data_IF_701608702552
#
_entry.id   IF_701608702552
#
_cell.length_a   1.000
_cell.length_b   1.000
_cell.length_c   1.000
_cell.angle_alpha   90.00
_cell.angle_beta   90.00
_cell.angle_gamma   90.00
#
_symmetry.space_group_name_H-M   'P 1'
#
loop_
_entity.id
_entity.type
_entity.pdbx_description
1 polymer ?
#
# COMPACT_ATOMS: atom_id res chain seq x y z
N UNK A 1 -4.87 3.78 3.16
CA UNK A 1 -4.87 4.04 1.67
C UNK A 1 -3.02 4.59 1.91
N UNK A 2 -2.21 3.80 0.79
CA UNK A 2 -1.20 4.23 0.96
C UNK A 2 -0.97 4.86 -0.51
N UNK A 3 -0.16 5.98 -0.87
CA UNK A 3 -0.31 6.44 -1.83
C UNK A 3 0.90 7.60 -1.85
N UNK A 4 2.34 7.23 -2.34
CA UNK A 4 3.40 7.96 -2.08
C UNK A 4 3.10 9.80 -2.73
N UNK A 5 2.89 9.90 -3.99
CA UNK A 5 2.50 11.19 -4.34
C UNK A 5 1.43 11.92 -3.96
N UNK A 6 0.69 11.45 -3.05
CA UNK A 6 -0.48 12.96 -2.86
C UNK A 6 0.48 13.34 -1.06
N UNK A 7 0.07 14.40 -0.75
CA UNK A 7 -0.13 14.25 1.05
C UNK A 7 -1.41 14.76 1.34
N UNK A 8 -2.54 14.63 1.04
CA UNK A 8 -3.90 14.56 1.09
C UNK A 8 -4.82 13.74 0.96
N UNK A 9 -5.72 13.24 1.10
CA UNK A 9 -6.59 12.75 0.88
C UNK A 9 -7.68 13.32 -0.32
N UNK A 10 -8.26 13.08 -1.65
CA UNK A 10 -8.79 13.69 -1.80
C UNK A 10 -10.57 13.60 -1.22
N UNK A 11 -11.40 14.61 -1.05
CA UNK A 11 -12.35 14.91 -0.96
C UNK A 11 -13.20 13.72 -0.96
N UNK A 12 -13.76 13.08 -2.03
CA UNK A 12 -14.36 11.96 -1.85
C UNK A 12 -14.02 11.09 -1.41
N UNK A 13 -12.71 10.55 -0.38
CA UNK A 13 -12.24 9.56 0.23
C UNK A 13 -11.98 9.95 1.78
N UNK A 14 -12.68 11.31 2.04
CA UNK A 14 -12.27 12.21 3.21
C UNK A 14 -13.77 11.33 4.20
N UNK A 15 -13.11 10.56 5.41
CA UNK A 15 -14.03 9.49 6.40
C UNK A 15 -13.84 8.11 5.97
N UNK A 16 -13.53 7.66 4.82
CA UNK A 16 -13.51 6.92 4.37
C UNK A 16 -12.43 5.90 4.15
N UNK A 17 -11.46 6.18 4.24
CA UNK A 17 -10.34 5.61 4.79
C UNK A 17 -9.28 7.04 5.24
N UNK A 18 -8.18 6.24 5.75
CA UNK A 18 -6.80 7.34 6.13
C UNK A 18 -5.54 6.69 5.32
N UNK A 19 -4.92 8.29 5.18
CA UNK A 19 -3.49 8.40 4.56
C UNK A 19 -2.86 7.74 5.64
N UNK A 20 -2.25 6.68 5.10
CA UNK A 20 -1.01 6.07 5.82
C UNK A 20 0.01 6.05 5.31
N UNK A 21 1.38 6.16 6.02
CA UNK A 21 2.80 5.89 5.22
C UNK A 21 2.87 4.67 5.18
N UNK A 22 3.87 4.17 4.13
CA UNK A 22 4.06 2.72 3.54
C UNK A 22 4.46 1.43 5.17
N UNK A 23 5.31 1.73 5.72
CA UNK A 23 5.59 1.27 6.78
C UNK A 23 4.78 0.83 7.66
N UNK A 24 3.68 2.06 7.70
CA UNK A 24 2.95 2.00 9.39
C UNK A 24 2.01 0.78 8.29
N UNK A 25 1.49 0.58 7.33
CA UNK A 25 0.40 -0.21 6.19
C UNK A 25 1.50 -1.54 6.47
N UNK A 26 2.34 -2.23 5.83
CA UNK A 26 3.86 -3.25 6.08
C UNK A 26 3.79 -3.58 7.48
N UNK A 27 3.62 -3.01 8.69
CA UNK A 27 3.43 -3.21 10.14
C UNK A 27 2.37 -3.89 10.45
N UNK A 28 1.13 -3.00 9.86
CA UNK A 28 -0.02 -3.59 10.97
C UNK A 28 -1.09 -3.90 9.91
N UNK A 29 -1.23 -3.97 8.56
CA UNK A 29 -2.06 -4.54 7.67
C UNK A 29 -2.35 -6.10 7.86
N UNK A 30 -3.32 -6.39 8.07
CA UNK A 30 -3.45 -8.28 7.73
C UNK A 30 -3.55 -8.41 6.31
N UNK A 31 -4.25 -7.61 5.67
CA UNK A 31 -4.28 -8.15 4.10
C UNK A 31 -4.03 -6.35 3.28
N UNK A 32 -2.93 -6.43 2.37
CA UNK A 32 -2.23 -5.73 1.41
C UNK A 32 -3.29 -6.34 0.25
N UNK A 33 -3.48 -5.02 -0.46
CA UNK A 33 -3.92 -5.11 -1.55
C UNK A 33 -3.31 -4.14 -2.45
N UNK A 34 -2.31 -4.59 -3.58
CA UNK A 34 -1.78 -3.60 -5.05
C UNK A 34 -2.29 -3.29 -6.01
N UNK A 35 -3.10 -2.28 -5.91
CA UNK A 35 -3.76 -1.99 -7.18
C UNK A 35 -2.91 -1.02 -8.35
N UNK A 36 -1.83 -0.49 -7.44
CA UNK A 36 -0.83 0.31 -8.49
C UNK A 36 0.27 0.31 -8.34
N UNK A 37 1.14 0.18 -9.44
CA UNK A 37 2.65 0.10 -9.22
C UNK A 37 3.38 1.05 -8.98
N UNK A 38 3.51 1.84 -8.14
CA UNK A 38 4.40 3.06 -7.92
C UNK A 38 5.88 2.77 -7.92
N UNK A 39 6.63 3.45 -8.17
CA UNK A 39 8.15 3.00 -8.39
C UNK A 39 8.54 2.66 -7.03
N UNK A 40 8.25 3.60 -5.34
CA UNK A 40 8.20 3.52 -4.37
C UNK A 40 7.66 1.83 -3.96
N UNK A 41 6.71 1.34 -4.41
CA UNK A 41 6.01 -0.05 -3.91
C UNK A 41 7.29 -1.11 -4.69
N UNK A 42 7.02 -1.01 -5.95
CA UNK A 42 8.79 -1.46 -6.77
C UNK A 42 9.72 -1.78 -5.84
N UNK A 43 10.27 -0.81 -5.38
CA UNK A 43 11.66 -0.54 -4.39
C UNK A 43 11.58 -0.87 -2.92
N UNK A 44 10.82 -1.51 -2.53
CA UNK A 44 10.01 -2.35 -1.51
C UNK A 44 10.79 -4.41 -1.75
N UNK A 45 11.52 -5.03 -0.93
CA UNK A 45 11.86 -6.22 -0.97
C UNK A 45 10.55 -6.50 -1.16
N UNK A 46 10.48 -7.76 -1.59
CA UNK A 46 9.14 -9.02 -1.71
C UNK A 46 9.72 -9.34 0.23
N UNK A 47 10.58 -9.94 0.45
CA UNK A 47 10.99 -10.38 2.15
C UNK A 47 10.33 -9.19 2.70
N UNK A 48 9.80 -7.95 2.75
CA UNK A 48 9.52 -7.46 3.73
C UNK A 48 8.02 -7.29 3.60
N UNK A 49 7.74 -7.62 2.67
CA UNK A 49 5.53 -8.16 2.87
C UNK A 49 5.47 -9.32 3.28
N UNK A 50 5.13 -9.20 4.85
CA UNK A 50 5.10 -10.85 5.20
C UNK A 50 3.48 -10.91 5.70
N UNK A 51 2.71 -9.84 5.12
CA UNK A 51 0.90 -10.36 5.11
C UNK A 51 0.99 -11.76 4.84
N UNK A 52 -0.08 -12.45 5.90
CA UNK A 52 -0.83 -13.88 5.07
C UNK A 52 -1.49 -13.38 4.00
N UNK A 53 -2.31 -12.12 3.44
CA UNK A 53 -2.93 -11.95 2.42
C UNK A 53 -2.52 -11.16 1.05
N UNK A 54 -2.05 -11.53 0.70
CA UNK A 54 -1.30 -10.14 -0.27
C UNK A 54 -2.14 -10.50 -1.78
N UNK A 55 -3.02 -9.63 -2.37
CA UNK A 55 -3.73 -9.45 -3.65
C UNK A 55 -2.66 -8.31 -4.18
N UNK A 56 -1.93 -8.98 -5.09
CA UNK A 56 -0.97 -8.10 -6.03
C UNK A 56 -1.68 -8.27 -7.62
N UNK A 57 -2.15 -6.98 -8.11
CA UNK A 57 -2.46 -6.69 -9.53
C UNK A 57 -1.67 -6.59 -10.19
N UNK A 58 -0.62 -6.31 -9.73
CA UNK A 58 0.87 -5.27 -10.80
C UNK A 58 1.80 -6.61 -10.98
N UNK A 59 1.86 -7.82 -10.04
CA UNK A 59 2.94 -8.62 -10.32
C UNK A 59 4.19 -8.20 -9.85
N UNK A 60 4.51 -7.17 -8.67
CA UNK A 60 5.24 -6.53 -8.48
C UNK A 60 5.74 -7.08 -6.77
N UNK A 61 5.15 -7.92 -6.11
CA UNK A 61 5.47 -8.55 -4.76
C UNK A 61 4.95 -10.08 -4.94
N UNK A 62 5.09 -10.58 -5.66
CA UNK A 62 5.06 -12.29 -6.11
C UNK A 62 6.35 -12.72 -7.03
#
# INVERSE_FOLDING_TARGET
>A
MVEPNIHALPKKLDGLCTLAPLEAALASADVLVMLVDHNQFKAVSGDSVTQAFIVDSKGVWR
#
